data_IF_485578905207
#
_entry.id   IF_485578905207
#
_cell.length_a   1.000
_cell.length_b   1.000
_cell.length_c   1.000
_cell.angle_alpha   90.00
_cell.angle_beta   90.00
_cell.angle_gamma   90.00
#
_symmetry.space_group_name_H-M   'P 1'
#
loop_
_entity.id
_entity.type
_entity.pdbx_description
1 polymer ?
#
# COMPACT_ATOMS: atom_id res chain seq x y z
N UNK A 1 -14.21 4.45 -5.41
CA UNK A 1 -15.13 2.71 -4.68
C UNK A 1 -15.16 2.93 -3.72
N UNK A 2 -15.83 1.52 -2.78
CA UNK A 2 -16.35 1.19 -2.04
C UNK A 2 -15.53 1.65 -0.25
N UNK A 3 -14.10 1.30 -0.97
CA UNK A 3 -13.05 1.59 0.32
C UNK A 3 -12.67 3.30 0.01
N UNK A 4 -12.80 4.02 -0.60
CA UNK A 4 -12.76 5.20 -1.08
C UNK A 4 -11.47 5.68 -1.86
N UNK A 5 -10.85 4.03 -2.85
CA UNK A 5 -9.69 4.37 -3.36
C UNK A 5 -10.21 4.70 -4.68
N UNK A 6 -9.24 5.34 -5.74
CA UNK A 6 -9.73 5.46 -7.08
C UNK A 6 -9.96 4.73 -8.23
N UNK A 7 -10.38 2.93 -7.41
CA UNK A 7 -10.95 2.43 -8.59
C UNK A 7 -10.08 1.71 -10.49
N UNK A 8 -8.84 2.00 -10.04
CA UNK A 8 -8.17 1.77 -11.06
C UNK A 8 -7.51 0.36 -11.39
N UNK A 9 -7.27 -0.12 -12.01
CA UNK A 9 -6.50 -1.64 -12.28
C UNK A 9 -4.44 -1.74 -11.55
N UNK A 10 -4.60 -2.39 -11.76
CA UNK A 10 -2.72 -2.75 -11.41
C UNK A 10 -1.81 -2.32 -12.34
N UNK A 11 -2.38 -2.13 -13.64
CA UNK A 11 -1.33 -1.11 -14.59
C UNK A 11 -1.06 0.21 -14.21
N UNK A 12 -2.55 1.13 -13.91
CA UNK A 12 -2.23 1.88 -13.60
C UNK A 12 -1.27 2.35 -12.65
N UNK A 13 -1.39 1.62 -11.67
CA UNK A 13 -0.75 1.65 -9.83
C UNK A 13 0.74 1.52 -10.39
N UNK A 14 1.28 0.49 -11.39
CA UNK A 14 2.57 0.33 -11.77
C UNK A 14 2.99 1.75 -12.32
N UNK A 15 2.38 2.35 -13.35
CA UNK A 15 2.35 3.01 -14.03
C UNK A 15 2.61 4.24 -12.92
N UNK A 16 1.81 4.71 -11.85
CA UNK A 16 1.75 5.78 -11.30
C UNK A 16 2.97 5.96 -10.20
N UNK A 17 3.52 4.39 -9.78
CA UNK A 17 5.05 4.03 -9.27
C UNK A 17 6.23 4.57 -10.36
N UNK A 18 6.34 3.99 -11.07
CA UNK A 18 6.79 4.19 -12.64
C UNK A 18 7.57 5.73 -12.71
N UNK A 19 6.47 6.55 -12.79
CA UNK A 19 6.61 7.83 -12.96
C UNK A 19 6.87 8.85 -11.95
N UNK A 20 6.36 8.24 -10.65
CA UNK A 20 7.08 9.15 -9.24
C UNK A 20 8.43 8.45 -9.20
N UNK A 21 8.45 7.43 -9.25
CA UNK A 21 10.19 6.89 -9.50
C UNK A 21 11.12 7.71 -10.62
N UNK A 22 10.47 8.08 -11.78
CA UNK A 22 11.31 9.09 -12.86
C UNK A 22 12.17 10.21 -11.82
N UNK A 23 10.74 10.60 -10.93
CA UNK A 23 11.50 11.74 -10.12
C UNK A 23 12.25 11.71 -9.26
N UNK A 24 11.63 11.07 -8.25
CA UNK A 24 12.08 10.95 -7.09
C UNK A 24 11.81 9.17 -6.70
N UNK A 25 12.69 8.79 -6.26
CA UNK A 25 12.71 7.08 -5.77
C UNK A 25 12.18 6.86 -4.84
N UNK A 26 12.77 7.80 -3.91
CA UNK A 26 11.79 7.79 -2.26
C UNK A 26 10.28 7.78 -2.23
N UNK A 27 9.81 8.81 -2.68
CA UNK A 27 8.71 9.11 -3.12
C UNK A 27 7.59 7.83 -4.07
N UNK A 28 8.04 7.06 -4.99
CA UNK A 28 7.85 6.57 -5.46
C UNK A 28 7.64 5.02 -4.80
N UNK A 29 8.87 4.58 -3.94
CA UNK A 29 8.96 3.40 -3.09
C UNK A 29 7.78 3.84 -1.91
N UNK A 30 7.27 4.84 -1.50
CA UNK A 30 6.39 5.46 -0.33
C UNK A 30 5.24 5.18 -0.71
N UNK A 31 4.98 5.22 -1.83
CA UNK A 31 3.82 4.69 -2.32
C UNK A 31 3.56 3.85 -2.55
N UNK A 32 4.65 2.89 -2.56
CA UNK A 32 4.74 1.40 -3.28
C UNK A 32 4.48 0.60 -1.64
N UNK A 33 5.45 0.82 -0.83
CA UNK A 33 5.08 0.18 0.31
C UNK A 33 3.89 0.49 1.13
N UNK A 34 3.37 1.77 1.31
CA UNK A 34 2.24 1.63 1.57
C UNK A 34 0.72 1.11 1.09
N UNK A 35 1.01 1.00 -0.42
CA UNK A 35 -0.48 0.43 -0.82
C UNK A 35 -0.15 -0.90 -1.38
N UNK A 36 1.06 -1.28 -1.67
CA UNK A 36 1.39 -3.08 -2.40
C UNK A 36 1.37 -3.71 -1.29
N UNK A 37 2.09 -3.32 0.03
CA UNK A 37 2.92 -4.03 1.38
C UNK A 37 1.73 -3.74 2.58
N UNK A 38 1.24 -2.17 2.70
CA UNK A 38 0.68 -2.22 3.95
C UNK A 38 -0.76 -2.33 3.35
N UNK A 39 -1.14 -1.81 2.53
CA UNK A 39 -3.08 -1.83 2.12
C UNK A 39 -3.43 -3.09 1.22
N UNK A 40 -2.51 -3.99 0.31
CA UNK A 40 -3.14 -4.89 -0.24
C UNK A 40 -3.54 -6.09 0.98
N UNK A 41 -2.58 -6.20 2.00
CA UNK A 41 -2.94 -7.53 2.71
C UNK A 41 -4.46 -7.22 3.35
N UNK A 42 -4.26 -6.27 3.68
CA UNK A 42 -6.20 -5.53 4.21
C UNK A 42 -7.06 -5.50 3.46
N UNK A 43 -6.29 -5.45 2.07
CA UNK A 43 -7.74 -5.52 0.82
C UNK A 43 -8.03 -7.02 0.73
N UNK A 44 -6.84 -7.87 0.79
CA UNK A 44 -7.42 -9.08 0.57
C UNK A 44 -7.74 -9.98 1.71
N UNK A 45 -7.27 -9.50 2.34
CA UNK A 45 -7.19 -10.94 3.48
C UNK A 45 -8.13 -10.18 4.99
N UNK A 46 -8.47 -8.91 5.00
CA UNK A 46 -9.15 -8.16 6.09
C UNK A 46 -10.79 -8.61 6.15
N UNK A 47 -10.85 -8.61 7.34
CA UNK A 47 -12.89 -8.24 7.81
C UNK A 47 -13.01 -7.09 7.01
N UNK A 48 -14.65 -7.12 6.90
CA UNK A 48 -15.28 -6.03 6.06
C UNK A 48 -15.19 -4.94 7.22
N UNK A 49 -15.21 -5.17 8.60
CA UNK A 49 -14.69 -3.90 9.62
C UNK A 49 -13.28 -3.47 9.51
N UNK A 50 -12.35 -4.29 9.55
CA UNK A 50 -10.86 -3.56 8.86
C UNK A 50 -10.67 -2.79 7.57
N UNK A 51 -11.29 -3.44 6.87
CA UNK A 51 -11.19 -2.78 5.64
C UNK A 51 -11.97 -1.28 5.77
N UNK A 52 -13.01 -0.86 6.02
CA UNK A 52 -13.67 0.37 6.86
C UNK A 52 -13.08 0.69 7.74
N UNK A 53 -11.99 0.30 9.00
CA UNK A 53 -11.43 0.85 9.79
C UNK A 53 -9.73 1.75 9.25
N UNK A 54 -9.58 0.59 8.50
CA UNK A 54 -7.61 0.89 8.44
C UNK A 54 -7.87 1.18 6.88
N UNK A 55 -8.15 0.41 5.89
CA UNK A 55 -8.17 0.37 4.36
C UNK A 55 -8.62 2.01 3.93
N UNK A 56 -9.59 2.12 4.33
CA UNK A 56 -10.77 3.66 3.98
C UNK A 56 -9.68 4.62 4.16
N UNK A 57 -8.85 4.80 5.61
CA UNK A 57 -8.69 6.23 5.88
C UNK A 57 -6.88 6.04 4.90
N UNK A 58 -6.55 4.89 5.12
CA UNK A 58 -5.10 4.90 4.38
C UNK A 58 -5.51 5.30 2.74
N UNK A 59 -6.28 4.59 2.01
CA UNK A 59 -6.65 5.02 0.32
C UNK A 59 -7.42 6.76 0.51
N UNK A 60 -7.31 7.31 1.77
CA UNK A 60 -7.92 8.49 1.60
C UNK A 60 -6.53 9.49 1.51
N UNK A 61 -5.07 8.89 2.15
CA UNK A 61 -3.92 9.87 2.63
C UNK A 61 -4.08 10.33 3.86
N UNK A 62 -5.19 9.39 4.52
CA UNK A 62 -5.36 10.34 6.19
C UNK A 62 -4.35 9.51 6.93
N UNK A 63 -4.10 8.20 7.01
CA UNK A 63 -3.48 7.47 7.43
C UNK A 63 -1.89 6.56 6.43
N UNK A 64 -0.82 6.73 6.76
CA UNK A 64 0.32 6.13 6.33
C UNK A 64 0.53 4.32 6.62
N UNK A 65 0.33 3.88 5.72
CA UNK A 65 0.82 2.28 6.25
C UNK A 65 2.05 1.83 6.22
N UNK A 66 2.87 0.87 6.57
CA UNK A 66 4.19 0.19 6.70
C UNK A 66 3.78 -1.46 7.06
N UNK A 67 4.83 -2.13 6.43
CA UNK A 67 4.90 -3.49 6.70
C UNK A 67 6.30 -3.92 7.39
N UNK A 68 5.78 -4.17 8.46
CA UNK A 68 7.08 -5.45 9.51
C UNK A 68 6.83 -6.60 9.21
N UNK A 69 7.76 -7.15 8.62
CA UNK A 69 8.55 -8.04 8.20
C UNK A 69 9.43 -8.66 8.81
N UNK A 70 10.50 -7.42 8.02
CA UNK A 70 12.04 -8.08 8.78
C UNK A 70 12.36 -7.84 10.27
N UNK A 71 13.25 -8.27 10.29
CA UNK A 71 13.83 -8.75 11.77
C UNK A 71 15.65 -8.36 12.08
N UNK A 72 15.71 -8.05 12.96
CA UNK A 72 17.67 -8.29 13.16
C UNK A 72 17.83 -9.64 12.62
N UNK A 73 17.05 -10.80 13.44
CA UNK A 73 17.89 -11.66 12.90
C UNK A 73 17.07 -12.44 11.45
N UNK A 74 16.39 -11.69 10.90
CA UNK A 74 15.50 -12.55 9.97
C UNK A 74 15.39 -11.60 8.73
N UNK A 75 15.40 -12.03 8.00
CA UNK A 75 15.09 -11.10 6.60
C UNK A 75 14.89 -12.23 5.18
N UNK A 76 15.77 -12.79 4.38
CA UNK A 76 15.20 -13.48 3.17
C UNK A 76 14.81 -14.89 3.53
N UNK A 77 15.03 -15.39 5.05
CA UNK A 77 14.36 -16.46 5.32
C UNK A 77 12.74 -16.24 6.11
N UNK A 78 12.22 -15.64 6.26
CA UNK A 78 11.26 -15.10 6.43
C UNK A 78 10.05 -16.10 6.00
#
# INVERSE_FOLDING_TARGET
>A
EEYGGIGSDYLAYVIAVEELSKVCASTGVTLSAHTSLAGWPIYAFGTEEQKQEYLKPMARGEKIGAYGLTEPGSGSDA
#
